data_IF_527941426563
#
_entry.id   IF_527941426563
#
_cell.length_a   1.000
_cell.length_b   1.000
_cell.length_c   1.000
_cell.angle_alpha   90.00
_cell.angle_beta   90.00
_cell.angle_gamma   90.00
#
_symmetry.space_group_name_H-M   'P 1'
#
loop_
_entity.id
_entity.type
_entity.pdbx_description
1 polymer ?
#
# COMPACT_ATOMS: atom_id res chain seq x y z
N UNK A 1 -8.87 -12.95 -14.60
CA UNK A 1 -10.24 -12.83 -14.20
C UNK A 1 -10.99 -13.72 -13.20
N UNK A 2 -11.15 -15.03 -14.18
CA UNK A 2 -11.21 -16.38 -12.97
C UNK A 2 -11.13 -16.39 -11.77
N UNK A 3 -9.58 -16.82 -11.47
CA UNK A 3 -9.18 -16.85 -10.34
C UNK A 3 -9.44 -15.41 -9.37
N UNK A 4 -9.53 -14.20 -10.12
CA UNK A 4 -9.74 -13.13 -9.13
C UNK A 4 -11.69 -13.34 -7.97
N UNK A 5 -12.49 -13.46 -9.31
CA UNK A 5 -13.87 -14.06 -9.03
C UNK A 5 -14.08 -15.29 -8.20
N UNK A 6 -13.31 -15.71 -7.87
CA UNK A 6 -13.11 -16.99 -7.17
C UNK A 6 -12.41 -16.94 -5.62
N UNK A 7 -11.55 -15.66 -5.95
CA UNK A 7 -10.88 -15.27 -4.34
C UNK A 7 -12.07 -14.28 -3.55
N UNK A 8 -12.91 -13.84 -4.44
CA UNK A 8 -13.86 -12.43 -4.13
C UNK A 8 -14.76 -13.88 -3.65
N UNK A 9 -15.48 -14.50 -4.44
CA UNK A 9 -16.58 -15.53 -3.68
C UNK A 9 -15.94 -16.18 -2.43
N UNK A 10 -14.76 -16.88 -2.26
CA UNK A 10 -14.18 -16.95 -1.15
C UNK A 10 -13.83 -16.85 0.04
N UNK A 11 -13.63 -15.27 0.01
CA UNK A 11 -13.71 -14.27 1.30
C UNK A 11 -15.24 -13.80 1.50
N UNK A 12 -16.04 -13.78 0.59
CA UNK A 12 -17.85 -13.50 1.16
C UNK A 12 -18.58 -14.67 1.79
N UNK A 13 -17.41 -15.67 1.64
CA UNK A 13 -18.20 -17.24 2.13
C UNK A 13 -17.26 -17.30 3.44
N UNK A 14 -16.11 -16.56 3.93
CA UNK A 14 -15.83 -16.08 5.73
C UNK A 14 -14.14 -17.16 5.36
N UNK A 15 -13.88 -17.14 3.75
CA UNK A 15 -12.64 -17.57 3.61
C UNK A 15 -11.79 -16.30 3.79
N UNK A 16 -10.20 -16.18 4.56
CA UNK A 16 -9.31 -15.87 4.71
C UNK A 16 -8.38 -15.98 3.41
N UNK A 17 -7.86 -15.19 2.17
CA UNK A 17 -7.43 -14.89 0.99
C UNK A 17 -6.31 -14.11 0.98
N UNK A 18 -5.24 -14.70 0.48
CA UNK A 18 -4.07 -13.88 -0.05
C UNK A 18 -4.29 -14.30 -1.31
N UNK A 19 -3.68 -12.77 -2.49
CA UNK A 19 -3.30 -12.86 -3.16
C UNK A 19 -2.07 -11.81 -3.85
N UNK A 20 -1.55 -11.78 -5.02
CA UNK A 20 -0.43 -10.94 -5.17
C UNK A 20 -0.98 -10.58 -6.54
N UNK A 21 -0.45 -9.27 -7.12
CA UNK A 21 -0.62 -8.38 -8.67
C UNK A 21 0.65 -7.46 -7.97
N UNK A 22 0.88 -7.46 -9.73
CA UNK A 22 1.57 -6.32 -9.75
C UNK A 22 1.34 -4.72 -10.02
N UNK A 23 1.71 -4.03 -8.87
CA UNK A 23 1.62 -2.19 -8.51
C UNK A 23 2.08 -1.80 -7.30
N UNK A 24 2.62 -0.82 -7.91
CA UNK A 24 3.61 0.07 -7.68
C UNK A 24 3.55 0.70 -6.05
N UNK A 25 1.70 0.65 -5.96
CA UNK A 25 1.48 1.28 -4.48
C UNK A 25 0.25 0.22 -4.27
N UNK A 26 0.01 0.53 -2.76
CA UNK A 26 -1.27 0.08 -2.37
C UNK A 26 -2.43 1.13 -2.58
N UNK A 27 -2.49 2.02 -3.23
CA UNK A 27 -3.84 2.63 -4.17
C UNK A 27 -3.39 2.43 -5.60
N UNK A 28 -2.52 2.20 -6.39
CA UNK A 28 -2.55 1.66 -7.25
C UNK A 28 -3.20 0.21 -7.65
N UNK A 29 -3.29 -0.14 -6.76
CA UNK A 29 -3.42 -1.79 -6.80
C UNK A 29 -5.26 -1.85 -6.99
N UNK A 30 -6.06 -1.16 -6.55
CA UNK A 30 -7.51 -1.00 -7.13
C UNK A 30 -7.61 -0.77 -8.44
N UNK A 31 -7.09 0.50 -9.30
CA UNK A 31 -7.05 0.17 -10.76
C UNK A 31 -6.53 -1.01 -11.42
N UNK A 32 -5.22 -1.65 -10.60
CA UNK A 32 -4.75 -2.54 -11.73
C UNK A 32 -5.82 -3.42 -11.37
N UNK A 33 -6.34 -3.92 -10.18
CA UNK A 33 -7.64 -4.62 -10.34
C UNK A 33 -8.58 -4.82 -11.48
N UNK A 34 -9.34 -3.42 -11.21
CA UNK A 34 -10.12 -3.18 -11.93
C UNK A 34 -10.07 -3.38 -13.41
N UNK A 35 -8.68 -3.31 -14.02
CA UNK A 35 -7.87 -3.39 -15.17
C UNK A 35 -8.39 -5.01 -15.92
N UNK A 36 -8.09 -5.75 -14.81
CA UNK A 36 -8.81 -7.23 -15.18
C UNK A 36 -10.24 -7.26 -15.52
N UNK A 37 -10.81 -6.30 -15.44
CA UNK A 37 -12.55 -6.51 -15.36
C UNK A 37 -12.80 -5.64 -16.63
N UNK A 38 -13.75 -5.83 -17.67
CA UNK A 38 -14.70 -4.87 -18.09
C UNK A 38 -14.93 -3.79 -17.67
N UNK A 39 -15.02 -2.80 -18.12
CA UNK A 39 -15.92 -1.78 -17.53
C UNK A 39 -16.87 -1.90 -16.64
N UNK A 40 -17.87 -2.23 -17.65
CA UNK A 40 -19.27 -2.27 -16.99
C UNK A 40 -19.11 -3.30 -15.45
N UNK A 41 -18.21 -3.90 -15.61
CA UNK A 41 -18.20 -4.78 -14.04
C UNK A 41 -17.51 -4.03 -12.84
N UNK A 42 -16.85 -2.76 -13.06
CA UNK A 42 -16.28 -1.80 -12.59
C UNK A 42 -16.36 -1.77 -11.13
N UNK A 43 -18.34 -1.05 -11.20
CA UNK A 43 -18.61 -1.02 -9.82
C UNK A 43 -19.07 -2.19 -9.41
N UNK A 44 -19.61 -3.32 -9.54
CA UNK A 44 -20.03 -4.25 -8.81
C UNK A 44 -18.45 -4.95 -8.47
N UNK A 45 -17.41 -4.65 -9.01
CA UNK A 45 -15.78 -5.27 -8.22
C UNK A 45 -15.43 -4.42 -7.50
N UNK A 46 -15.39 -2.50 -7.65
CA UNK A 46 -15.25 -1.94 -6.20
C UNK A 46 -16.10 -1.84 -5.12
N UNK A 47 -17.16 -2.51 -5.09
CA UNK A 47 -17.72 -2.93 -4.16
C UNK A 47 -17.46 -3.88 -3.37
N UNK A 48 -17.36 -5.37 -4.44
CA UNK A 48 -16.20 -6.25 -3.57
C UNK A 48 -15.13 -6.26 -2.94
N UNK A 49 -14.65 -5.18 -3.46
CA UNK A 49 -13.51 -4.67 -2.85
C UNK A 49 -13.18 -4.17 -1.89
N UNK A 50 -14.26 -3.09 -1.86
CA UNK A 50 -14.72 -2.70 -0.62
C UNK A 50 -15.32 -3.44 0.51
N UNK A 51 -16.03 -3.96 0.51
CA UNK A 51 -16.63 -4.94 1.64
C UNK A 51 -15.49 -6.41 1.91
N UNK A 52 -15.17 -6.92 0.82
CA UNK A 52 -14.13 -7.95 1.21
C UNK A 52 -12.84 -7.86 1.77
N UNK A 53 -11.78 -6.87 1.20
CA UNK A 53 -10.73 -6.72 1.41
C UNK A 53 -10.53 -6.21 2.75
N UNK A 54 -9.06 -6.73 3.67
CA UNK A 54 -9.00 -6.42 4.54
C UNK A 54 -7.94 -5.22 4.87
N UNK A 55 -6.96 -5.15 3.76
CA UNK A 55 -5.88 -4.73 3.54
C UNK A 55 -4.93 -4.65 2.17
N UNK A 56 -4.13 -3.95 1.61
CA UNK A 56 -3.41 -4.33 0.78
C UNK A 56 -1.74 -3.54 1.39
N UNK A 57 -0.67 -4.41 0.83
CA UNK A 57 0.51 -3.79 1.19
C UNK A 57 1.20 -4.09 -0.08
N UNK A 58 1.99 -2.84 -0.71
CA UNK A 58 2.90 -3.05 -1.50
C UNK A 58 3.99 -2.76 -1.07
N UNK A 59 5.02 -3.24 -1.73
CA UNK A 59 6.30 -3.83 -1.03
C UNK A 59 7.62 -3.10 -2.04
N UNK A 60 8.42 -2.83 -2.48
CA UNK A 60 9.66 -2.66 -2.98
C UNK A 60 11.04 -3.30 -1.93
N UNK A 61 12.02 -3.93 -2.47
CA UNK A 61 13.08 -4.59 -1.73
C UNK A 61 14.41 -3.70 -2.09
N UNK A 62 15.46 -3.02 -0.90
CA UNK A 62 16.23 -2.56 -0.60
C UNK A 62 17.34 -3.46 -0.41
N UNK A 63 18.83 -3.29 -0.90
CA UNK A 63 19.45 -3.85 -0.17
C UNK A 63 19.91 -3.50 1.05
N UNK A 64 20.69 -4.55 2.11
CA UNK A 64 20.58 -3.92 3.61
C UNK A 64 22.04 -3.91 3.11
N UNK A 65 22.91 -2.82 4.63
CA UNK A 65 23.79 -2.51 4.79
C UNK A 65 24.28 -3.76 5.94
N UNK A 66 23.03 -4.45 6.44
CA UNK A 66 23.45 -5.34 7.52
C UNK A 66 24.20 -6.41 6.52
N UNK A 67 25.25 -6.97 7.56
CA UNK A 67 25.71 -8.45 6.98
C UNK A 67 25.47 -9.78 6.75
N UNK A 68 23.95 -9.71 7.58
CA UNK A 68 23.07 -10.58 8.25
C UNK A 68 21.71 -10.88 7.32
N UNK A 69 21.95 -9.68 6.56
CA UNK A 69 20.26 -9.74 5.42
C UNK A 69 20.80 -9.00 4.59
N UNK A 70 20.34 -10.02 3.32
CA UNK A 70 20.23 -9.30 2.02
C UNK A 70 19.69 -8.06 1.57
N UNK A 71 18.17 -8.20 1.81
CA UNK A 71 17.74 -7.32 1.40
C UNK A 71 16.17 -7.27 2.10
N UNK A 72 15.97 -5.89 2.44
CA UNK A 72 15.19 -5.63 3.62
C UNK A 72 13.68 -5.07 2.22
N UNK A 73 12.66 -5.39 2.69
CA UNK A 73 11.12 -4.57 2.49
C UNK A 73 11.17 -3.46 2.85
N UNK A 74 10.86 -2.29 2.12
CA UNK A 74 10.42 -1.37 2.14
C UNK A 74 8.75 -1.34 1.89
N UNK A 75 7.68 -0.99 2.51
CA UNK A 75 6.50 -1.37 2.91
C UNK A 75 5.53 -0.31 2.85
N UNK A 76 4.23 0.17 1.58
CA UNK A 76 3.27 0.42 2.05
C UNK A 76 2.02 -0.58 2.38
N UNK A 77 1.26 -0.03 3.48
CA UNK A 77 0.19 -0.89 4.08
C UNK A 77 -1.13 0.29 4.29
N UNK A 78 -1.61 -0.30 3.10
CA UNK A 78 -3.26 0.14 3.37
C UNK A 78 -4.01 -0.90 4.07
N UNK A 79 -5.46 -0.36 5.13
CA UNK A 79 -5.65 -0.65 6.28
C UNK A 79 -7.63 -0.50 4.75
N UNK A 80 -8.44 -1.36 5.03
CA UNK A 80 -9.96 -1.17 4.40
C UNK A 80 -10.80 -0.54 5.79
N UNK A 81 -10.47 0.66 6.07
CA UNK A 81 -11.19 1.75 7.19
C UNK A 81 -12.57 1.77 6.85
N UNK A 82 -13.57 2.77 7.27
CA UNK A 82 -14.59 3.05 6.89
C UNK A 82 -14.29 4.05 5.78
N UNK A 83 -12.99 5.12 5.70
CA UNK A 83 -12.63 6.02 4.95
C UNK A 83 -12.57 5.42 3.43
N UNK A 84 -11.11 4.52 3.68
CA UNK A 84 -10.60 3.82 2.33
C UNK A 84 -11.99 2.94 1.69
N UNK A 85 -13.17 2.17 2.60
CA UNK A 85 -14.14 1.84 1.97
C UNK A 85 -15.08 2.95 0.77
N UNK A 86 -15.45 3.81 1.70
CA UNK A 86 -15.71 4.95 1.28
C UNK A 86 -15.42 5.76 -0.18
N UNK A 87 -13.56 5.73 -0.26
CA UNK A 87 -12.94 6.39 -1.64
C UNK A 87 -13.17 5.30 -2.48
N UNK A 88 -12.75 4.03 -2.36
CA UNK A 88 -13.06 2.72 -3.59
C UNK A 88 -14.71 2.96 -3.91
N UNK A 89 -15.62 3.07 -2.92
CA UNK A 89 -16.89 3.10 -3.74
C UNK A 89 -17.44 4.37 -4.71
N UNK A 90 -16.37 5.53 -3.77
CA UNK A 90 -17.04 6.59 -4.38
C UNK A 90 -15.92 7.12 -5.66
N UNK A 91 -15.26 6.23 -6.00
CA UNK A 91 -14.04 6.27 -7.21
C UNK A 91 -13.06 7.50 -7.00
N UNK A 92 -12.97 7.88 -5.89
CA UNK A 92 -12.56 8.95 -4.78
C UNK A 92 -10.37 8.47 -4.72
N UNK A 93 -10.16 7.54 -5.79
CA UNK A 93 -9.05 6.80 -5.51
C UNK A 93 -8.05 7.42 -4.85
N UNK A 94 -8.01 8.80 -5.82
CA UNK A 94 -6.51 9.58 -5.91
C UNK A 94 -6.58 10.19 -3.84
N UNK A 95 -7.71 9.90 -3.25
CA UNK A 95 -7.23 10.44 -1.39
C UNK A 95 -6.60 9.25 -1.03
N UNK A 96 -6.46 8.25 -1.61
CA UNK A 96 -6.01 6.93 -0.45
C UNK A 96 -4.68 7.08 -0.29
N UNK A 97 -3.85 8.37 -1.15
CA UNK A 97 -2.32 8.14 -0.57
C UNK A 97 -2.21 9.23 0.58
N UNK A 98 -3.18 9.88 0.34
CA UNK A 98 -3.10 10.95 1.55
C UNK A 98 -3.71 10.78 2.73
N UNK A 99 -4.43 9.55 2.48
CA UNK A 99 -5.62 9.14 3.84
C UNK A 99 -4.08 8.01 4.95
N UNK A 100 -3.79 7.42 3.42
CA UNK A 100 -2.83 6.65 4.64
C UNK A 100 -1.38 6.97 5.36
N UNK A 101 -1.02 8.56 4.81
CA UNK A 101 -0.36 9.42 5.27
C UNK A 101 -0.53 9.67 6.62
N UNK A 102 -1.87 10.30 6.91
CA UNK A 102 -2.64 10.83 8.06
C UNK A 102 -3.07 9.57 9.14
N UNK A 103 -2.95 8.24 8.50
CA UNK A 103 -3.59 7.41 9.35
C UNK A 103 -2.36 6.40 9.62
N UNK A 104 -1.00 6.78 10.14
CA UNK A 104 -0.01 5.92 10.78
C UNK A 104 -0.35 5.02 12.06
N UNK A 105 -0.98 6.18 12.99
CA UNK A 105 -1.19 6.08 14.20
C UNK A 105 -2.54 4.35 14.08
N UNK A 106 -3.05 3.99 12.93
CA UNK A 106 -4.27 3.45 12.61
C UNK A 106 -3.76 2.23 12.32
N UNK A 107 -2.27 2.07 11.98
CA UNK A 107 -1.84 0.85 11.51
C UNK A 107 -1.42 0.94 10.33
N UNK A 108 -1.63 2.23 9.20
CA UNK A 108 -1.05 2.33 8.41
C UNK A 108 0.25 3.07 7.94
N UNK A 109 1.18 2.40 6.82
CA UNK A 109 2.27 3.19 6.29
C UNK A 109 2.12 3.40 5.07
N UNK A 110 3.43 4.60 4.76
CA UNK A 110 3.15 4.58 4.00
C UNK A 110 4.42 4.37 3.40
N UNK A 111 5.45 4.51 2.21
CA UNK A 111 6.87 3.95 1.81
C UNK A 111 7.86 5.54 2.87
N UNK A 112 7.19 6.25 2.48
CA UNK A 112 8.45 7.75 3.33
C UNK A 112 8.10 7.13 4.61
N UNK A 113 7.40 6.78 5.30
CA UNK A 113 7.44 6.43 6.69
C UNK A 113 8.77 5.17 6.76
N UNK A 114 8.27 4.18 6.08
CA UNK A 114 9.10 2.69 5.97
C UNK A 114 10.34 3.26 5.78
N UNK A 115 10.88 4.11 4.76
CA UNK A 115 12.09 4.30 4.80
C UNK A 115 12.79 5.20 5.77
N UNK A 116 12.08 5.97 6.49
CA UNK A 116 12.74 6.58 7.71
C UNK A 116 12.40 5.38 8.49
N UNK A 117 12.20 4.69 9.05
CA UNK A 117 12.22 3.21 10.24
C UNK A 117 13.31 2.60 10.06
N UNK A 118 13.35 2.32 8.57
CA UNK A 118 14.89 1.73 7.88
C UNK A 118 16.04 2.15 7.86
N UNK A 119 16.25 3.17 7.90
CA UNK A 119 16.82 4.38 8.02
C UNK A 119 17.35 4.18 9.57
N UNK A 120 16.56 4.64 10.67
CA UNK A 120 16.83 4.72 11.51
C UNK A 120 17.19 3.30 12.14
N UNK A 121 16.77 2.38 12.26
CA UNK A 121 17.00 1.28 12.22
C UNK A 121 18.34 0.35 11.69
N UNK A 122 19.59 1.26 11.01
CA UNK A 122 20.18 1.03 10.22
C UNK A 122 20.52 -0.34 9.63
N UNK A 123 19.18 -0.28 8.43
CA UNK A 123 18.75 -2.02 7.96
C UNK A 123 19.46 -1.42 6.59
N UNK A 124 18.88 -0.05 5.97
CA UNK A 124 19.45 0.52 4.98
C UNK A 124 20.38 1.95 4.77
N UNK A 125 21.41 1.62 3.54
CA UNK A 125 21.64 3.07 2.97
C UNK A 125 20.71 4.38 3.12
N UNK A 126 20.88 5.51 3.34
CA UNK A 126 20.39 6.36 2.97
C UNK A 126 20.27 7.18 1.67
N UNK A 127 21.21 7.19 1.15
CA UNK A 127 21.16 7.51 0.00
C UNK A 127 20.55 6.28 -1.27
N UNK A 128 20.62 5.12 -0.93
CA UNK A 128 19.45 4.03 -1.83
C UNK A 128 18.02 4.17 -1.27
N UNK A 129 17.54 5.12 -0.05
CA UNK A 129 16.43 5.08 0.31
C UNK A 129 15.92 6.84 -0.33
N UNK A 130 17.04 7.70 -0.61
CA UNK A 130 16.40 8.70 -1.34
C UNK A 130 16.21 8.35 -2.97
N UNK A 131 16.80 7.49 -2.89
CA UNK A 131 16.62 7.29 -4.75
C UNK A 131 15.27 6.58 -5.17
N UNK A 132 15.05 6.01 -3.96
CA UNK A 132 13.48 5.28 -4.62
C UNK A 132 12.57 6.12 -3.68
N UNK A 133 12.91 6.59 -2.65
CA UNK A 133 11.64 7.86 -2.09
C UNK A 133 10.62 8.58 -3.31
N UNK A 134 9.88 8.24 -3.08
CA UNK A 134 8.24 8.89 -3.80
C UNK A 134 8.58 10.54 -3.93
N UNK A 135 8.73 11.14 -2.30
CA UNK A 135 9.32 12.25 -2.33
C UNK A 135 10.33 12.81 -0.94
N UNK A 136 11.44 12.99 -2.13
CA UNK A 136 12.92 13.05 -1.32
C UNK A 136 12.53 14.29 -0.29
N UNK A 137 12.20 15.13 -0.21
CA UNK A 137 11.77 16.51 0.67
C UNK A 137 11.10 15.96 1.98
N UNK A 138 9.86 15.30 1.59
CA UNK A 138 9.27 14.70 2.74
C UNK A 138 9.88 13.80 3.45
N UNK A 139 11.13 12.75 2.68
CA UNK A 139 11.63 12.15 3.60
C UNK A 139 12.91 12.54 4.57
N UNK A 140 13.47 13.97 3.75
CA UNK A 140 14.54 15.02 4.32
C UNK A 140 14.18 15.60 5.30
N UNK A 141 12.77 16.23 5.96
CA UNK A 141 12.04 16.97 6.69
C UNK A 141 11.83 15.64 7.70
N UNK A 142 11.49 14.47 7.68
CA UNK A 142 10.68 13.47 8.44
C UNK A 142 12.43 13.19 8.92
N UNK A 143 13.31 13.04 8.28
CA UNK A 143 14.73 12.22 9.29
C UNK A 143 15.38 13.75 9.69
N UNK A 144 15.16 15.33 9.82
CA UNK A 144 15.49 15.75 10.61
C UNK A 144 14.38 16.42 12.04
N UNK A 145 13.37 15.12 11.79
CA UNK A 145 12.23 15.32 12.79
C UNK A 145 11.39 16.31 12.76
N UNK A 146 11.33 16.84 11.55
CA UNK A 146 10.24 18.04 11.61
C UNK A 146 9.08 17.00 10.78
N UNK A 147 7.77 16.89 11.28
CA UNK A 147 6.79 16.43 10.77
C UNK A 147 6.19 16.92 9.62
N UNK A 148 5.91 16.38 8.20
CA UNK A 148 5.49 16.75 7.04
C UNK A 148 3.83 16.71 7.92
N UNK A 149 3.18 17.56 8.09
CA UNK A 149 1.69 17.01 8.29
C UNK A 149 0.96 17.38 6.64
#
# INVERSE_FOLDING_TARGET
METFKTAIHAAETGHLVFGTIHAATAPSTITRILDLFPQEEHAAIRSAIAFNMKGIVAQKLLKSIRPDVSRVPVVELMVFDGLVRKYVLEEDDHLLADHIKKSHRDGMQDFTMSLKNLIDQQLIDRNDAMEIAPNKEALTMLLKGIGVT
#
